data_IF_998381136056
#
_entry.id   IF_998381136056
#
_cell.length_a   1.000
_cell.length_b   1.000
_cell.length_c   1.000
_cell.angle_alpha   90.00
_cell.angle_beta   90.00
_cell.angle_gamma   90.00
#
_symmetry.space_group_name_H-M   'P 1'
#
loop_
_entity.id
_entity.type
_entity.pdbx_description
1 polymer ?
#
# COMPACT_ATOMS: atom_id res chain seq x y z
N UNK A 1 9.38 -2.53 18.41
CA UNK A 1 8.41 -2.29 18.66
C UNK A 1 8.62 -2.31 16.99
N UNK A 2 7.40 -3.06 16.10
CA UNK A 2 7.78 -2.62 14.72
C UNK A 2 7.43 -1.79 13.91
N UNK A 3 8.00 -1.29 13.14
CA UNK A 3 8.23 0.41 12.82
C UNK A 3 6.65 0.31 12.29
N UNK A 4 5.86 1.48 12.23
CA UNK A 4 4.61 2.07 12.00
C UNK A 4 4.97 2.31 10.27
N UNK A 5 4.04 2.62 9.42
CA UNK A 5 3.73 2.15 8.40
C UNK A 5 2.08 3.08 8.03
N UNK A 6 2.29 4.05 7.27
CA UNK A 6 1.02 4.48 7.08
C UNK A 6 0.46 4.34 5.28
N UNK A 7 -0.73 4.10 5.49
CA UNK A 7 -1.49 3.72 3.96
C UNK A 7 -2.29 4.76 3.63
N UNK A 8 -2.14 5.67 2.84
CA UNK A 8 -3.21 6.50 1.80
C UNK A 8 -3.70 5.75 0.70
N UNK A 9 -5.01 5.42 0.35
CA UNK A 9 -6.12 5.03 -0.56
C UNK A 9 -6.60 6.11 -1.10
N UNK A 10 -6.25 6.57 -2.31
CA UNK A 10 -6.71 7.44 -3.17
C UNK A 10 -7.36 6.73 -4.14
N UNK A 11 -9.22 7.33 -3.81
CA UNK A 11 -10.48 6.43 -4.55
C UNK A 11 -10.53 7.66 -6.22
N UNK A 12 -11.17 7.11 -7.07
CA UNK A 12 -11.26 7.27 -8.23
C UNK A 12 -12.89 8.60 -8.03
N UNK A 13 -13.45 8.54 -7.04
CA UNK A 13 -14.29 9.43 -6.88
C UNK A 13 -14.23 10.76 -5.62
N UNK A 14 -12.32 10.97 -5.50
CA UNK A 14 -11.77 11.66 -4.89
C UNK A 14 -11.54 12.03 -3.53
N UNK A 15 -12.38 10.61 -2.71
CA UNK A 15 -11.95 10.64 -1.75
C UNK A 15 -11.02 9.85 -1.00
N UNK A 16 -10.70 10.31 0.46
CA UNK A 16 -9.22 9.39 0.85
C UNK A 16 -9.57 8.60 2.14
N UNK A 17 -9.01 7.17 2.03
CA UNK A 17 -8.94 6.34 3.22
C UNK A 17 -7.18 6.54 3.73
N UNK A 18 -7.31 6.78 5.40
CA UNK A 18 -5.68 7.01 5.57
C UNK A 18 -5.90 6.02 6.88
N UNK A 19 -4.52 5.28 7.11
CA UNK A 19 -4.68 4.23 8.05
C UNK A 19 -3.35 4.08 8.50
N UNK A 20 -3.02 3.70 9.51
CA UNK A 20 -2.03 3.04 9.90
C UNK A 20 -1.56 1.45 10.44
N UNK A 21 -0.82 1.40 10.31
CA UNK A 21 -0.52 -0.42 10.31
C UNK A 21 1.03 -0.59 11.02
N UNK A 22 1.39 -1.65 11.63
CA UNK A 22 2.67 -1.87 11.59
C UNK A 22 3.12 -2.70 10.30
N UNK A 23 4.51 -2.46 10.69
CA UNK A 23 5.09 -3.34 9.19
C UNK A 23 4.95 -5.35 9.44
N UNK A 24 4.38 -5.61 8.06
CA UNK A 24 3.82 -6.87 7.91
C UNK A 24 4.74 -8.04 7.94
N UNK A 25 6.07 -7.55 7.49
CA UNK A 25 7.19 -8.64 7.26
C UNK A 25 8.10 -7.91 7.66
N UNK A 26 8.90 -9.14 8.26
CA UNK A 26 10.47 -8.22 8.59
C UNK A 26 11.40 -8.21 7.02
N UNK A 27 11.07 -9.40 6.70
CA UNK A 27 11.72 -9.50 5.67
C UNK A 27 11.37 -8.82 4.49
N UNK A 28 12.38 -8.02 3.69
CA UNK A 28 12.07 -6.76 3.07
C UNK A 28 11.68 -7.48 1.33
N UNK A 29 12.15 -8.81 0.74
CA UNK A 29 11.81 -9.11 -0.20
C UNK A 29 10.34 -10.06 0.11
N UNK A 30 9.95 -10.22 1.15
CA UNK A 30 8.34 -10.61 1.30
C UNK A 30 7.38 -9.53 1.43
N UNK A 31 7.84 -8.80 1.81
CA UNK A 31 7.07 -7.05 1.68
C UNK A 31 6.95 -6.61 0.07
N UNK A 32 8.22 -6.78 -0.96
CA UNK A 32 8.01 -6.28 -1.97
C UNK A 32 7.10 -7.72 -2.77
N UNK A 33 7.38 -8.84 -2.82
CA UNK A 33 6.09 -9.64 -3.09
C UNK A 33 4.99 -10.11 -2.59
N UNK A 34 4.73 -9.34 -1.45
CA UNK A 34 3.21 -8.86 -1.12
C UNK A 34 2.52 -7.49 -1.82
N UNK A 35 3.57 -6.85 -2.24
CA UNK A 35 3.44 -5.58 -2.96
C UNK A 35 2.65 -6.10 -4.25
N UNK A 36 3.47 -6.98 -5.03
CA UNK A 36 3.06 -7.51 -6.29
C UNK A 36 1.76 -8.07 -6.27
N UNK A 37 1.35 -9.13 -5.41
CA UNK A 37 0.60 -10.17 -5.21
C UNK A 37 -1.00 -8.46 -4.88
N UNK A 38 -0.54 -7.83 -4.46
CA UNK A 38 -1.79 -6.80 -4.35
C UNK A 38 -2.14 -5.92 -5.21
N UNK A 39 -0.81 -6.01 -6.27
CA UNK A 39 -1.17 -5.29 -7.53
C UNK A 39 -2.21 -6.13 -8.36
N UNK A 40 -1.79 -7.31 -8.29
CA UNK A 40 -2.05 -8.46 -9.48
C UNK A 40 -3.86 -8.51 -8.64
N UNK A 41 -4.26 -8.62 -7.73
CA UNK A 41 -5.74 -8.66 -7.06
C UNK A 41 -6.87 -7.83 -7.27
N UNK A 42 -7.51 -8.37 -7.65
CA UNK A 42 -8.82 -7.46 -7.81
C UNK A 42 -9.66 -6.72 -7.00
N UNK A 43 -9.29 -6.76 -5.43
CA UNK A 43 -9.52 -6.51 -4.26
C UNK A 43 -8.45 -6.27 -3.23
N UNK A 44 -8.17 -5.43 -2.51
CA UNK A 44 -7.75 -5.08 -1.91
C UNK A 44 -7.55 -5.22 -0.49
N UNK A 45 -7.61 -6.24 0.28
CA UNK A 45 -8.20 -6.60 1.77
C UNK A 45 -7.44 -6.17 2.76
N UNK A 46 -8.28 -5.65 4.04
CA UNK A 46 -7.44 -4.59 4.86
C UNK A 46 -8.21 -5.16 6.29
N UNK A 47 -7.33 -5.60 7.04
CA UNK A 47 -8.27 -5.38 8.44
C UNK A 47 -7.94 -4.06 9.14
N UNK A 48 -9.21 -3.75 10.20
CA UNK A 48 -9.20 -2.77 10.45
C UNK A 48 -10.13 -2.50 11.93
N UNK A 49 -9.64 -2.72 13.07
CA UNK A 49 -10.36 -2.45 14.47
C UNK A 49 -11.19 -4.14 14.73
N UNK A 50 -10.59 -5.40 13.80
CA UNK A 50 -11.62 -5.93 13.92
C UNK A 50 -12.78 -6.65 12.85
N UNK A 51 -12.60 -5.25 12.04
CA UNK A 51 -13.54 -5.31 10.28
C UNK A 51 -12.45 -6.25 9.17
N UNK A 52 -13.03 -6.27 8.76
CA UNK A 52 -12.14 -6.81 7.48
C UNK A 52 -12.72 -5.72 6.23
N UNK A 53 -12.15 -4.80 5.78
CA UNK A 53 -12.52 -4.10 4.00
C UNK A 53 -11.72 -4.60 3.44
N UNK A 54 -13.02 -5.37 2.28
CA UNK A 54 -13.02 -5.44 0.99
C UNK A 54 -12.88 -4.28 0.09
N UNK A 55 -11.51 -3.65 -0.64
CA UNK A 55 -11.37 -3.23 -1.38
C UNK A 55 -11.54 -3.04 -2.78
N UNK A 56 -12.28 -2.90 -3.74
CA UNK A 56 -12.38 -3.31 -5.23
C UNK A 56 -11.27 -2.50 -5.89
N UNK A 57 -9.99 -3.20 -6.13
CA UNK A 57 -9.31 -2.02 -6.94
C UNK A 57 -9.33 -1.09 -8.01
N UNK A 58 -10.69 -1.71 -8.89
CA UNK A 58 -11.25 -0.23 -9.61
C UNK A 58 -11.34 0.74 -9.06
N UNK A 59 -12.06 0.41 -7.88
CA UNK A 59 -12.21 2.12 -6.68
C UNK A 59 -10.98 2.57 -6.76
N UNK A 60 -9.59 2.45 -6.32
CA UNK A 60 -8.65 2.65 -6.11
C UNK A 60 -8.00 3.68 -7.01
N UNK A 61 -7.82 4.93 -7.33
CA UNK A 61 -6.62 5.93 -8.10
C UNK A 61 -5.31 5.60 -8.08
N UNK A 62 -4.95 5.32 -6.86
CA UNK A 62 -3.29 4.78 -6.46
C UNK A 62 -3.59 4.62 -5.02
N UNK A 63 -2.31 4.24 -4.12
CA UNK A 63 -2.39 4.23 -3.33
C UNK A 63 -0.88 4.79 -2.70
N UNK A 64 -0.58 5.28 -1.82
CA UNK A 64 0.63 5.82 -1.19
C UNK A 64 0.78 5.17 0.55
N UNK A 65 2.03 4.59 0.40
CA UNK A 65 2.84 4.11 1.47
C UNK A 65 4.18 4.72 2.09
N UNK A 66 4.02 5.41 3.10
CA UNK A 66 5.16 5.98 3.60
C UNK A 66 4.94 5.47 5.00
N UNK A 67 6.54 5.26 5.37
CA UNK A 67 7.89 5.91 4.27
C UNK A 67 7.79 4.40 3.09
N UNK A 68 8.40 4.86 2.35
CA UNK A 68 8.34 3.49 1.00
C UNK A 68 9.28 2.47 1.72
N UNK A 69 8.71 1.11 1.48
CA UNK A 69 9.20 0.23 1.68
C UNK A 69 10.58 -0.17 1.05
N UNK A 70 11.60 -0.73 1.72
CA UNK A 70 12.99 -0.73 1.74
C UNK A 70 13.34 -1.74 0.43
N UNK A 71 12.45 -2.58 -0.04
CA UNK A 71 12.78 -3.01 -0.87
C UNK A 71 11.83 -2.95 -2.13
N UNK A 72 11.37 -2.58 -3.26
CA UNK A 72 10.67 -2.13 -4.36
C UNK A 72 10.43 -3.32 -4.88
N UNK A 73 9.42 -3.14 -6.13
CA UNK A 73 9.20 -4.39 -7.20
C UNK A 73 10.20 -3.82 -8.30
N UNK A 74 10.91 -4.73 -8.75
CA UNK A 74 11.66 -4.39 -9.66
C UNK A 74 11.35 -3.58 -11.03
N UNK A 75 10.48 -3.31 -11.06
CA UNK A 75 9.77 -2.23 -12.44
C UNK A 75 9.79 -0.93 -11.98
N UNK A 76 10.10 -0.67 -10.30
CA UNK A 76 9.96 0.61 -9.40
C UNK A 76 10.67 1.34 -10.42
N UNK A 77 10.30 3.22 -10.85
CA UNK A 77 11.06 4.02 -11.15
C UNK A 77 11.66 4.65 -9.88
N UNK A 78 12.91 4.96 -9.41
CA UNK A 78 13.70 5.61 -7.76
C UNK A 78 14.32 6.93 -7.90
N UNK A 79 13.94 7.71 -7.11
CA UNK A 79 14.03 8.95 -7.25
C UNK A 79 13.53 9.62 -8.05
N UNK A 80 11.96 9.53 -8.28
CA UNK A 80 11.70 10.36 -8.88
C UNK A 80 11.38 11.30 -8.24
N UNK A 81 11.18 12.87 -8.83
CA UNK A 81 10.80 13.63 -8.17
C UNK A 81 9.25 14.51 -8.29
N UNK A 82 8.61 15.23 -7.47
CA UNK A 82 7.23 15.98 -8.33
C UNK A 82 7.63 17.18 -8.85
N UNK A 83 7.01 17.17 -10.02
CA UNK A 83 7.75 18.58 -11.23
C UNK A 83 5.52 19.06 -11.26
N UNK A 84 5.92 20.86 -10.50
CA UNK A 84 5.03 21.42 -10.68
C UNK A 84 4.58 21.56 -12.06
#
# INVERSE_FOLDING_TARGET
>A
MKPIKHLYLHFVDGQRLALRFPQQSEDPVEVAQGIRKQLESPCLSIEVDGDLLLIPRSSIKYLQITPAPLSLPDITVVGAELID
#
